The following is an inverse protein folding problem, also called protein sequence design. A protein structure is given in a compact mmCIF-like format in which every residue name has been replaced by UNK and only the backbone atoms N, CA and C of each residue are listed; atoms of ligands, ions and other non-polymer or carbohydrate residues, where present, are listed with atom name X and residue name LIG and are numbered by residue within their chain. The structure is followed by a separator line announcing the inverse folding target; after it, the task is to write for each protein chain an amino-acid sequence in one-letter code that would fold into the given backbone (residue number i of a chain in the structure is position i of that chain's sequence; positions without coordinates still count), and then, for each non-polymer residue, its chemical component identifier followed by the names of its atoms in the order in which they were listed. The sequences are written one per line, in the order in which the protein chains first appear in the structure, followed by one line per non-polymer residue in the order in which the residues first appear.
data_IF_873876834192
#
_entry.id   IF_873876834192
#
_cell.length_a   1.000
_cell.length_b   1.000
_cell.length_c   1.000
_cell.angle_alpha   90.00
_cell.angle_beta   90.00
_cell.angle_gamma   90.00
#
_symmetry.space_group_name_H-M   'P 1'
#
loop_
_entity.id
_entity.type
_entity.pdbx_description
1 polymer ?
#
# COMPACT_ATOMS: atom_id res chain seq x y z
N UNK A 1 0.45 -18.47 4.21
CA UNK A 1 0.28 -18.66 2.56
C UNK A 1 -1.00 -18.65 1.95
N UNK A 2 -1.30 -18.33 1.14
CA UNK A 2 -2.78 -18.43 0.31
C UNK A 2 -2.92 -19.75 0.02
N UNK A 3 -3.80 -20.38 -0.21
CA UNK A 3 -4.49 -21.73 -0.25
C UNK A 3 -5.30 -22.26 0.60
N UNK A 4 -5.49 -23.32 0.57
CA UNK A 4 -6.68 -24.43 1.77
C UNK A 4 -5.96 -24.44 3.19
N UNK A 5 -5.16 -24.22 3.10
CA UNK A 5 -4.55 -24.31 4.46
C UNK A 5 -4.67 -22.86 5.35
N UNK A 6 -4.82 -22.07 4.32
CA UNK A 6 -4.89 -20.67 4.93
C UNK A 6 -6.55 -20.94 4.97
N UNK A 7 -7.81 -21.43 4.60
CA UNK A 7 -8.74 -21.63 5.02
C UNK A 7 -9.33 -22.21 6.28
N UNK A 8 -8.28 -23.48 6.55
CA UNK A 8 -8.43 -24.05 7.60
C UNK A 8 -8.01 -23.49 8.88
N UNK A 9 -7.10 -22.85 9.38
CA UNK A 9 -6.55 -21.44 9.91
C UNK A 9 -7.95 -20.35 10.29
N UNK A 10 -8.52 -20.03 9.06
CA UNK A 10 -10.04 -19.17 9.07
C UNK A 10 -11.31 -19.98 9.78
N UNK A 11 -11.56 -21.57 9.25
CA UNK A 11 -12.15 -21.75 9.67
C UNK A 11 -12.15 -22.02 11.41
N UNK A 12 -10.75 -22.49 11.90
CA UNK A 12 -10.53 -22.71 12.89
C UNK A 12 -10.79 -20.98 14.15
N UNK A 13 -10.03 -20.17 13.56
CA UNK A 13 -9.91 -19.13 13.88
C UNK A 13 -11.54 -18.54 14.23
N UNK A 14 -12.85 -18.59 12.97
CA UNK A 14 -13.71 -18.01 13.47
C UNK A 14 -14.66 -18.78 14.58
N UNK A 15 -14.11 -20.60 14.30
CA UNK A 15 -15.03 -21.65 15.74
C UNK A 15 -14.74 -21.23 16.93
N UNK A 16 -13.36 -20.26 17.14
CA UNK A 16 -12.72 -19.95 18.41
C UNK A 16 -13.12 -18.49 19.06
N UNK A 17 -13.39 -17.83 17.72
CA UNK A 17 -13.89 -16.73 17.98
C UNK A 17 -15.09 -15.98 17.05
N UNK A 18 -16.44 -16.72 17.95
CA UNK A 18 -17.75 -16.41 17.24
C UNK A 18 -18.40 -15.06 16.96
N UNK A 19 -17.79 -14.37 17.71
CA UNK A 19 -17.97 -12.66 18.06
C UNK A 19 -17.42 -12.00 16.95
N UNK A 20 -16.13 -12.69 16.60
CA UNK A 20 -15.33 -11.29 15.71
C UNK A 20 -16.18 -11.27 14.48
N UNK A 21 -16.11 -9.82 13.62
CA UNK A 21 -16.33 -9.46 12.39
C UNK A 21 -15.50 -9.62 10.86
N UNK A 22 -14.33 -9.99 11.08
CA UNK A 22 -13.39 -10.13 10.30
C UNK A 22 -11.64 -10.33 11.11
N UNK A 23 -10.57 -10.43 10.36
CA UNK A 23 -9.29 -10.95 10.54
C UNK A 23 -8.79 -10.18 9.92
N UNK A 24 -7.56 -9.32 10.37
CA UNK A 24 -6.48 -8.60 9.33
C UNK A 24 -5.38 -9.89 9.64
N UNK A 25 -5.08 -10.28 8.02
CA UNK A 25 -3.97 -10.71 8.14
C UNK A 25 -2.83 -10.35 7.83
N UNK A 26 -1.79 -10.27 8.08
CA UNK A 26 -0.81 -9.23 7.83
C UNK A 26 -0.04 -9.96 6.64
N UNK A 27 0.76 -8.82 5.97
CA UNK A 27 0.93 -9.10 4.68
C UNK A 27 -0.07 -9.59 3.54
N UNK A 28 -1.11 -9.75 3.67
CA UNK A 28 -2.06 -10.22 3.04
C UNK A 28 -3.15 -9.46 2.74
N UNK A 29 -4.24 -9.09 4.24
CA UNK A 29 -5.46 -8.50 3.76
C UNK A 29 -6.26 -8.31 4.91
N UNK A 30 -8.02 -7.90 4.43
CA UNK A 30 -8.88 -7.88 5.33
C UNK A 30 -9.58 -9.53 4.95
N UNK A 31 -10.23 -9.85 5.39
CA UNK A 31 -10.93 -10.72 5.66
C UNK A 31 -12.39 -10.16 6.82
N UNK A 32 -13.66 -10.23 6.15
CA UNK A 32 -14.59 -9.54 7.05
C UNK A 32 -16.09 -10.65 6.57
N UNK A 33 -16.93 -10.78 7.42
CA UNK A 33 -17.85 -11.90 7.11
C UNK A 33 -19.61 -10.73 7.63
N UNK A 34 -20.83 -11.50 7.22
CA UNK A 34 -21.52 -11.05 7.70
C UNK A 34 -22.99 -12.11 7.28
N UNK A 35 -23.96 -12.12 7.76
CA UNK A 35 -24.88 -12.65 7.12
C UNK A 35 -25.56 -13.00 6.07
N UNK A 36 -25.11 -11.71 5.46
CA UNK A 36 -26.21 -11.06 4.04
C UNK A 36 -24.85 -10.44 3.57
N UNK A 37 -24.62 -10.49 2.30
CA UNK A 37 -23.56 -9.84 1.34
C UNK A 37 -23.41 -8.69 1.38
N UNK A 38 -24.68 -7.74 2.13
CA UNK A 38 -24.86 -6.56 2.33
C UNK A 38 -23.60 -6.26 3.37
N UNK A 39 -24.46 -7.38 4.87
CA UNK A 39 -23.79 -6.77 6.14
C UNK A 39 -22.06 -7.04 5.81
N UNK A 40 -21.81 -7.89 5.26
CA UNK A 40 -20.11 -8.15 4.84
C UNK A 40 -19.35 -6.95 4.47
N UNK A 41 -20.33 -6.54 3.21
CA UNK A 41 -19.71 -5.27 2.56
C UNK A 41 -19.54 -4.12 3.61
N UNK A 42 -20.65 -3.65 4.42
CA UNK A 42 -21.00 -3.06 5.66
C UNK A 42 -19.80 -2.93 6.64
N UNK A 43 -19.56 -4.23 6.88
CA UNK A 43 -18.43 -4.67 8.02
C UNK A 43 -17.58 -3.90 7.56
N UNK A 44 -16.64 -4.66 6.22
CA UNK A 44 -15.49 -4.22 5.54
C UNK A 44 -15.46 -3.01 5.96
N UNK A 45 -16.78 -1.81 5.51
CA UNK A 45 -16.01 -0.63 5.08
C UNK A 45 -15.57 0.12 6.46
N UNK A 46 -16.90 -0.69 7.50
CA UNK A 46 -16.92 -0.16 8.36
C UNK A 46 -15.78 -0.33 9.27
N UNK A 47 -14.58 -1.21 9.42
CA UNK A 47 -13.38 -1.59 9.49
C UNK A 47 -12.41 -0.81 9.16
N UNK A 48 -12.68 -0.63 8.06
CA UNK A 48 -11.32 0.48 7.12
C UNK A 48 -11.81 1.42 7.82
N UNK A 49 -13.01 2.47 7.43
CA UNK A 49 -13.11 3.38 8.33
C UNK A 49 -12.30 3.81 9.94
N UNK A 50 -12.54 2.85 10.84
CA UNK A 50 -12.30 2.35 11.87
C UNK A 50 -10.53 2.63 12.29
N UNK A 51 -9.94 1.87 11.00
CA UNK A 51 -8.53 1.59 10.79
C UNK A 51 -8.26 3.32 10.22
N UNK A 52 -8.92 4.03 9.36
CA UNK A 52 -8.45 5.47 8.99
C UNK A 52 -8.64 6.21 10.29
N UNK A 53 -9.86 6.40 10.77
CA UNK A 53 -9.98 7.28 11.83
C UNK A 53 -8.62 7.03 12.76
N UNK A 54 -8.52 5.99 13.54
CA UNK A 54 -7.03 5.58 14.12
C UNK A 54 -5.95 6.22 13.79
N UNK A 55 -5.30 6.04 12.31
CA UNK A 55 -4.39 6.23 11.58
C UNK A 55 -4.16 7.84 11.85
N UNK A 56 -5.23 8.44 11.38
CA UNK A 56 -5.71 10.07 11.34
C UNK A 56 -5.27 10.73 12.74
N UNK A 57 -5.71 10.06 13.61
CA UNK A 57 -5.32 10.60 15.53
C UNK A 57 -4.16 9.84 15.77
N UNK A 58 -3.38 8.86 15.13
CA UNK A 58 -2.15 8.47 15.72
C UNK A 58 -1.19 9.78 14.60
N UNK A 59 -1.39 9.91 13.55
CA UNK A 59 -0.69 10.88 12.46
C UNK A 59 -0.86 12.33 13.00
N UNK A 60 -1.72 13.05 13.66
CA UNK A 60 -1.80 14.45 13.92
C UNK A 60 -0.85 14.93 14.64
N UNK A 61 -0.31 15.94 14.05
CA UNK A 61 0.75 16.98 14.32
C UNK A 61 2.19 16.50 14.70
N UNK A 62 2.53 15.21 13.52
CA UNK A 62 3.69 14.47 14.08
C UNK A 62 4.43 14.35 11.91
N UNK A 63 5.45 14.54 12.13
CA UNK A 63 5.82 14.17 10.77
C UNK A 63 5.43 13.28 10.65
N UNK A 64 4.92 13.06 8.92
CA UNK A 64 5.08 11.42 8.18
C UNK A 64 6.09 10.94 7.88
N UNK A 65 6.47 9.54 7.70
CA UNK A 65 7.96 9.67 7.64
C UNK A 65 8.89 9.78 8.43
N UNK A 66 8.65 10.81 9.57
CA UNK A 66 10.44 11.06 9.89
C UNK A 66 10.54 12.97 9.53
N UNK A 67 9.50 13.36 8.57
CA UNK A 67 9.52 14.61 8.48
C UNK A 67 10.54 14.54 6.88
N UNK A 68 10.86 15.92 5.91
CA UNK A 68 11.00 16.11 4.93
C UNK A 68 12.52 16.60 5.37
N UNK A 69 13.81 15.63 4.59
CA UNK A 69 14.91 16.28 4.97
C UNK A 69 15.81 16.35 3.36
N UNK A 70 15.02 16.48 2.18
CA UNK A 70 15.83 16.89 0.84
C UNK A 70 14.33 17.72 0.47
N UNK A 71 14.99 18.92 0.09
CA UNK A 71 14.01 19.89 -0.44
C UNK A 71 13.75 19.38 -2.03
N UNK A 72 12.83 19.01 -2.91
CA UNK A 72 12.33 18.71 -3.94
C UNK A 72 12.92 20.21 -4.94
N UNK A 73 13.30 20.07 -6.29
CA UNK A 73 13.29 21.24 -7.24
C UNK A 73 11.79 21.42 -7.67
N UNK A 74 11.36 22.73 -8.12
CA UNK A 74 9.78 23.08 -8.98
C UNK A 74 9.48 22.26 -9.52
N UNK A 75 8.19 22.00 -9.99
CA UNK A 75 7.82 21.01 -11.12
C UNK A 75 8.33 21.21 -11.98
N UNK A 76 8.79 22.41 -12.62
CA UNK A 76 9.11 22.51 -14.11
C UNK A 76 10.57 21.76 -14.22
N UNK A 77 11.35 22.05 -12.99
CA UNK A 77 12.78 21.28 -13.00
C UNK A 77 13.02 19.62 -12.67
N UNK A 78 11.61 19.44 -12.01
CA UNK A 78 11.67 17.92 -11.99
C UNK A 78 11.24 17.87 -13.20
N UNK A 79 10.25 18.34 -13.73
CA UNK A 79 9.40 17.54 -15.61
C UNK A 79 11.19 17.73 -16.65
N UNK A 80 11.46 18.70 -16.08
CA UNK A 80 13.10 18.20 -16.86
C UNK A 80 13.42 17.22 -16.42
N UNK A 81 13.93 16.79 -14.97
CA UNK A 81 15.13 15.84 -15.33
C UNK A 81 14.47 14.59 -15.44
N UNK A 82 12.57 14.33 -15.36
CA UNK A 82 11.93 12.78 -15.68
C UNK A 82 11.83 12.93 -17.24
N UNK A 83 12.05 14.10 -18.25
CA UNK A 83 11.82 13.84 -19.11
C UNK A 83 13.53 13.89 -19.65
N UNK A 84 14.17 14.12 -19.27
CA UNK A 84 15.33 13.04 -19.67
C UNK A 84 15.88 11.58 -19.36
N UNK A 85 15.43 11.01 -17.96
CA UNK A 85 15.22 10.04 -17.54
C UNK A 85 14.37 9.30 -18.40
N UNK A 86 13.05 9.20 -18.04
CA UNK A 86 12.54 8.03 -18.41
C UNK A 86 12.58 7.40 -19.83
N UNK A 87 13.44 8.04 -20.58
CA UNK A 87 12.79 7.39 -22.23
C UNK A 87 14.42 6.53 -22.04
N UNK A 88 15.18 6.35 -21.05
CA UNK A 88 16.53 6.01 -21.10
C UNK A 88 16.20 4.73 -20.21
N UNK A 89 15.38 5.10 -18.86
CA UNK A 89 15.26 4.16 -18.65
C UNK A 89 14.46 2.80 -18.91
N UNK A 90 13.27 3.73 -19.18
CA UNK A 90 12.08 2.97 -20.41
C UNK A 90 12.78 1.80 -21.49
N UNK A 91 13.71 2.37 -22.13
CA UNK A 91 14.56 1.63 -23.72
C UNK A 91 15.43 0.49 -22.73
N UNK A 92 15.83 0.69 -21.60
CA UNK A 92 16.36 -0.19 -20.47
C UNK A 92 15.00 -1.41 -20.27
N UNK A 93 14.35 -1.06 -19.54
CA UNK A 93 13.32 -2.42 -19.31
C UNK A 93 12.33 -2.64 -20.05
N UNK A 94 12.00 -2.11 -21.46
CA UNK A 94 11.18 -2.85 -22.69
C UNK A 94 12.09 -3.52 -23.46
N UNK A 95 13.27 -4.41 -23.25
CA UNK A 95 13.77 -5.40 -24.06
C UNK A 95 12.53 -6.81 -24.55
N UNK A 96 11.89 -7.02 -23.59
CA UNK A 96 11.26 -8.26 -23.36
C UNK A 96 9.27 -7.80 -23.89
N UNK A 97 9.25 -6.52 -23.94
CA UNK A 97 7.58 -5.84 -24.14
C UNK A 97 8.04 -4.61 -23.74
N UNK A 98 7.09 -4.16 -25.16
CA UNK A 98 6.58 -2.82 -24.63
C UNK A 98 5.86 -1.94 -23.24
N UNK A 99 6.33 -1.25 -22.92
CA UNK A 99 6.06 -0.22 -21.74
C UNK A 99 5.57 1.39 -22.05
N UNK A 100 4.58 1.35 -21.38
CA UNK A 100 4.47 3.22 -21.08
C UNK A 100 4.57 3.61 -19.93
N UNK A 101 5.24 4.66 -19.84
CA UNK A 101 5.31 5.48 -18.42
C UNK A 101 4.47 6.06 -17.98
N UNK A 102 4.85 6.60 -16.56
CA UNK A 102 4.26 7.57 -15.87
C UNK A 102 4.59 8.25 -14.75
N UNK A 103 4.82 9.35 -15.51
CA UNK A 103 6.03 10.07 -13.99
C UNK A 103 4.40 11.31 -13.12
N UNK A 104 5.17 10.23 -11.65
CA UNK A 104 4.17 11.07 -10.60
C UNK A 104 4.96 11.65 -9.67
N UNK A 105 4.82 13.32 -9.76
CA UNK A 105 5.00 13.94 -8.44
C UNK A 105 4.33 14.86 -7.91
N UNK A 106 3.35 14.27 -7.17
CA UNK A 106 2.01 14.04 -6.23
C UNK A 106 2.77 14.56 -5.09
N UNK A 107 2.10 15.48 -4.26
CA UNK A 107 2.40 16.04 -3.11
C UNK A 107 2.56 14.82 -2.18
N UNK A 108 2.08 13.43 -2.18
CA UNK A 108 2.41 12.16 -1.26
C UNK A 108 3.66 11.46 -1.45
N UNK A 109 3.77 11.38 -3.07
CA UNK A 109 4.79 10.85 -3.49
C UNK A 109 6.29 12.05 -3.29
N UNK A 110 6.50 13.02 -3.19
CA UNK A 110 7.10 14.44 -2.54
C UNK A 110 7.44 14.25 -1.19
N UNK A 111 6.19 13.88 -0.35
CA UNK A 111 6.28 13.83 0.54
C UNK A 111 7.09 12.36 1.20
N UNK A 112 6.53 11.78 0.76
CA UNK A 112 7.07 9.50 1.03
C UNK A 112 8.84 10.24 0.18
N UNK A 113 9.38 10.24 -0.92
CA UNK A 113 11.10 10.50 -1.76
C UNK A 113 11.77 11.49 -0.95
N UNK A 114 10.87 12.24 -0.08
CA UNK A 114 11.76 13.32 0.26
C UNK A 114 12.07 13.39 2.34
N UNK A 115 11.68 11.96 2.21
CA UNK A 115 11.69 12.09 4.11
C UNK A 115 12.98 11.37 4.47
N UNK A 116 12.59 11.34 5.80
CA UNK A 116 13.64 10.63 6.18
C UNK A 116 13.84 8.92 6.46
N UNK A 117 12.99 8.41 6.20
CA UNK A 117 12.25 7.01 6.50
C UNK A 117 12.34 6.86 4.99
N UNK A 118 12.80 7.14 4.04
CA UNK A 118 12.69 6.54 2.97
C UNK A 118 13.51 5.61 2.79
N UNK A 119 14.70 5.61 2.63
CA UNK A 119 15.92 4.66 2.81
C UNK A 119 15.35 3.28 3.42
N UNK A 120 14.69 2.96 4.90
CA UNK A 120 14.69 1.64 5.24
C UNK A 120 13.41 1.58 5.12
N UNK A 121 12.55 2.29 5.01
CA UNK A 121 11.14 1.93 4.28
C UNK A 121 11.05 1.21 2.52
N UNK A 122 11.77 1.75 1.78
CA UNK A 122 11.96 1.58 0.40
C UNK A 122 12.95 0.18 0.34
N UNK A 123 13.59 -0.37 1.42
CA UNK A 123 14.36 -1.28 1.45
C UNK A 123 13.79 -2.52 1.89
N UNK A 124 12.15 -2.08 2.40
CA UNK A 124 11.17 -3.48 3.05
C UNK A 124 10.57 -4.02 1.54
N UNK A 125 10.88 -3.25 0.30
CA UNK A 125 9.94 -4.00 -0.93
C UNK A 125 8.70 -3.74 -1.13
N UNK A 126 7.87 -4.10 -1.64
CA UNK A 126 6.60 -3.66 -2.04
C UNK A 126 5.38 -5.17 -1.00
N UNK A 127 4.73 -4.50 -0.50
CA UNK A 127 3.79 -5.71 0.72
C UNK A 127 3.14 -6.22 -0.44
N UNK A 128 2.62 -6.29 -1.32
CA UNK A 128 2.08 -7.01 -1.87
C UNK A 128 2.26 -6.92 -3.76
N UNK A 129 3.29 -7.63 -4.32
CA UNK A 129 3.01 -8.29 -5.85
C UNK A 129 3.28 -9.60 -5.65
N UNK A 130 3.94 -10.94 -5.05
CA UNK A 130 3.92 -11.79 -4.55
C UNK A 130 2.92 -12.62 -5.07
N UNK A 131 1.67 -11.91 -4.30
CA UNK A 131 -0.02 -12.56 -4.16
C UNK A 131 -0.93 -12.88 -5.43
N UNK A 132 -0.50 -11.87 -6.35
CA UNK A 132 -1.56 -12.28 -7.80
C UNK A 132 -0.58 -12.93 -8.48
N UNK A 133 0.34 -13.29 -8.91
CA UNK A 133 0.50 -14.19 -9.81
C UNK A 133 1.41 -15.36 -9.61
N UNK A 134 1.03 -16.14 -8.95
CA UNK A 134 2.12 -17.65 -9.46
C UNK A 134 0.97 -18.73 -9.73
#
# INVERSE_FOLDING_TARGET
RPGFELGLWLEKFCSENPEAKGVVLASHGLFTWGESPKECYETTISVINQAIDWFERKSEGKPIFGGEVVKSLDAPARRTVAARLMPRIRGLISEKSHKLGHFDDSPAVLEFVNSKDLRPLAALGTSCPDHFLR
#
